data_IF_845571687510
#
_entry.id   IF_845571687510
#
_cell.length_a   1.000
_cell.length_b   1.000
_cell.length_c   1.000
_cell.angle_alpha   90.00
_cell.angle_beta   90.00
_cell.angle_gamma   90.00
#
_symmetry.space_group_name_H-M   'P 1'
#
loop_
_entity.id
_entity.type
_entity.pdbx_description
1 polymer ?
#
# COMPACT_ATOMS: atom_id res chain seq x y z
N UNK A 1 27.43 -8.94 3.81
CA UNK A 1 28.11 -7.27 4.75
C UNK A 1 28.37 -8.18 6.35
N UNK A 2 27.49 -8.54 7.03
CA UNK A 2 27.96 -9.81 8.30
C UNK A 2 28.51 -10.68 8.47
N UNK A 3 27.42 -11.65 7.63
CA UNK A 3 28.01 -12.79 6.47
C UNK A 3 29.10 -13.44 6.34
N UNK A 4 29.43 -12.32 5.23
CA UNK A 4 30.81 -12.33 4.63
C UNK A 4 32.13 -12.15 5.56
N UNK A 5 32.04 -11.30 6.45
CA UNK A 5 33.26 -11.03 7.57
C UNK A 5 33.47 -12.81 8.73
N UNK A 6 32.21 -13.19 8.82
CA UNK A 6 32.46 -14.79 9.13
C UNK A 6 32.85 -15.68 8.17
N UNK A 7 33.13 -15.58 7.39
CA UNK A 7 33.74 -16.65 5.84
C UNK A 7 34.72 -16.01 5.48
N UNK A 8 35.06 -14.60 5.54
CA UNK A 8 36.51 -14.11 5.35
C UNK A 8 37.78 -14.47 6.49
N UNK A 9 36.89 -14.29 7.82
CA UNK A 9 37.53 -14.13 8.86
C UNK A 9 37.39 -14.75 10.21
N UNK A 10 37.31 -15.85 9.88
CA UNK A 10 36.78 -17.29 11.47
C UNK A 10 37.67 -16.56 12.56
N UNK A 11 39.18 -16.65 12.28
CA UNK A 11 39.63 -16.30 13.58
C UNK A 11 39.43 -14.77 14.14
N UNK A 12 39.23 -13.98 13.46
CA UNK A 12 39.31 -12.39 14.33
C UNK A 12 38.20 -12.07 14.08
N UNK A 13 37.43 -12.69 14.02
CA UNK A 13 35.59 -12.14 14.14
C UNK A 13 35.59 -10.98 15.83
N UNK A 14 36.03 -11.37 16.44
CA UNK A 14 36.13 -10.05 17.71
C UNK A 14 37.21 -9.31 17.22
N UNK A 15 38.19 -8.98 16.50
CA UNK A 15 38.92 -8.04 16.31
C UNK A 15 37.98 -7.32 15.31
N UNK A 16 37.78 -7.92 14.38
CA UNK A 16 36.53 -6.98 13.15
C UNK A 16 35.09 -6.68 13.78
N UNK A 17 34.77 -6.59 15.24
CA UNK A 17 33.63 -6.47 14.95
C UNK A 17 34.24 -5.60 16.07
N UNK A 18 35.21 -5.08 16.93
CA UNK A 18 35.54 -3.82 17.65
C UNK A 18 35.98 -2.83 16.98
N UNK A 19 36.80 -3.29 15.83
CA UNK A 19 37.09 -1.80 14.56
C UNK A 19 35.66 -1.35 14.22
N UNK A 20 34.99 -2.44 13.84
CA UNK A 20 33.38 -1.75 13.24
C UNK A 20 32.42 -1.30 14.47
N UNK A 21 33.23 -1.54 15.92
CA UNK A 21 32.11 -1.00 16.62
C UNK A 21 31.06 -1.21 16.68
N UNK A 22 30.42 -3.23 16.41
CA UNK A 22 29.47 -3.71 16.61
C UNK A 22 29.81 -4.55 17.87
N UNK A 23 28.48 -5.26 18.22
CA UNK A 23 28.61 -6.24 19.34
C UNK A 23 28.53 -7.69 18.58
N UNK A 24 28.88 -8.40 19.17
CA UNK A 24 29.11 -9.88 18.82
C UNK A 24 28.01 -10.80 18.91
N UNK A 25 26.84 -10.42 19.35
CA UNK A 25 25.69 -10.83 19.80
C UNK A 25 24.65 -10.38 18.14
N UNK A 26 25.20 -9.29 17.07
CA UNK A 26 24.53 -9.13 16.12
C UNK A 26 24.82 -10.12 15.23
N UNK A 27 26.13 -10.69 14.94
CA UNK A 27 26.74 -11.50 14.30
C UNK A 27 25.81 -12.69 14.16
N UNK A 28 25.44 -13.10 15.33
CA UNK A 28 24.51 -14.17 15.60
C UNK A 28 23.34 -14.41 15.87
N UNK A 29 23.00 -12.80 15.65
CA UNK A 29 20.99 -12.96 15.89
C UNK A 29 20.77 -13.08 14.50
N UNK A 30 19.35 -14.42 13.99
CA UNK A 30 18.99 -14.24 13.48
C UNK A 30 17.24 -14.04 13.21
N UNK A 31 16.55 -13.19 12.61
CA UNK A 31 14.97 -12.97 12.84
C UNK A 31 14.34 -13.98 12.91
N UNK A 32 13.85 -14.49 13.78
CA UNK A 32 12.57 -15.67 13.70
C UNK A 32 11.52 -15.38 12.75
N UNK A 33 11.07 -14.29 12.76
CA UNK A 33 9.74 -13.70 11.93
C UNK A 33 9.98 -14.74 10.20
N UNK A 34 8.96 -15.42 10.15
CA UNK A 34 9.17 -16.49 9.07
C UNK A 34 7.65 -15.32 8.30
N UNK A 35 8.43 -14.35 6.84
CA UNK A 35 6.88 -13.83 6.49
C UNK A 35 6.95 -14.46 4.84
N UNK A 36 7.34 -15.39 4.68
CA UNK A 36 7.38 -15.97 3.49
C UNK A 36 6.14 -15.90 3.03
N UNK A 37 5.42 -17.06 2.84
CA UNK A 37 4.29 -17.73 3.10
C UNK A 37 3.44 -16.40 2.38
N UNK A 38 3.34 -15.01 3.50
CA UNK A 38 2.52 -13.62 3.35
C UNK A 38 3.32 -13.09 2.28
N UNK A 39 4.03 -12.97 1.70
CA UNK A 39 4.88 -12.19 0.70
C UNK A 39 4.59 -12.84 -0.42
N UNK A 40 4.31 -14.29 -0.65
CA UNK A 40 4.26 -15.23 -1.93
C UNK A 40 2.78 -15.03 -1.99
N UNK A 41 1.77 -15.01 -0.62
CA UNK A 41 0.44 -15.08 -0.96
C UNK A 41 -0.11 -13.28 -1.24
N UNK A 42 0.53 -12.26 -0.95
CA UNK A 42 0.10 -11.19 -1.07
C UNK A 42 0.16 -10.82 -2.59
N UNK A 43 2.11 -11.54 -3.12
CA UNK A 43 2.50 -11.20 -4.86
C UNK A 43 1.57 -11.85 -5.51
N UNK A 44 0.67 -13.26 -5.36
CA UNK A 44 -0.44 -13.50 -5.88
C UNK A 44 -1.22 -13.02 -6.08
N UNK A 45 -1.86 -12.22 -4.69
CA UNK A 45 -3.35 -11.22 -5.06
C UNK A 45 -2.60 -9.95 -5.74
N UNK A 46 -1.53 -9.50 -5.71
CA UNK A 46 -1.12 -8.29 -6.55
C UNK A 46 -1.53 -8.83 -7.68
N UNK A 47 -0.65 -9.79 -8.65
CA UNK A 47 -0.90 -9.71 -9.54
C UNK A 47 -2.33 -10.26 -10.40
N UNK A 48 -2.76 -11.12 -9.94
CA UNK A 48 -4.23 -10.80 -9.55
C UNK A 48 -5.42 -9.99 -9.89
N UNK A 49 -5.06 -8.95 -8.33
CA UNK A 49 -6.12 -7.71 -8.76
C UNK A 49 -5.21 -6.10 -8.50
N UNK A 50 -4.63 -6.25 -9.52
CA UNK A 50 -3.61 -5.00 -9.35
C UNK A 50 -3.82 -3.59 -8.78
N UNK A 51 -5.50 -3.35 -8.94
CA UNK A 51 -6.39 -1.95 -8.56
C UNK A 51 -6.62 -2.06 -6.54
N UNK A 52 -6.52 -3.83 -6.15
CA UNK A 52 -6.70 -3.48 -5.01
C UNK A 52 -6.13 -3.07 -4.12
N UNK A 53 -6.58 -2.72 -2.97
CA UNK A 53 -5.81 -1.90 -1.59
C UNK A 53 -5.78 -2.95 -0.70
N UNK A 54 -4.52 -3.02 0.36
CA UNK A 54 -4.30 -3.64 1.52
C UNK A 54 -5.25 -4.33 2.29
N UNK A 55 -6.65 -3.33 2.24
CA UNK A 55 -7.83 -4.08 3.29
C UNK A 55 -8.57 -5.26 2.39
N UNK A 56 -8.94 -5.15 1.12
CA UNK A 56 -9.30 -5.91 0.05
C UNK A 56 -8.23 -7.17 0.13
N UNK A 57 -7.03 -7.15 -0.10
CA UNK A 57 -6.19 -8.47 0.08
C UNK A 57 -5.98 -8.93 1.24
N UNK A 58 -6.31 -8.42 2.51
CA UNK A 58 -6.49 -8.62 3.53
C UNK A 58 -7.85 -9.05 3.84
N UNK A 59 -9.14 -8.76 3.38
CA UNK A 59 -10.28 -9.54 3.23
C UNK A 59 -10.16 -10.86 3.04
N UNK A 60 -9.46 -10.76 1.89
CA UNK A 60 -9.09 -12.16 0.86
C UNK A 60 -8.57 -13.57 1.41
N UNK A 61 -7.79 -12.95 1.84
CA UNK A 61 -6.78 -13.82 2.53
C UNK A 61 -7.57 -14.43 3.62
N UNK A 62 -8.06 -13.83 4.64
CA UNK A 62 -9.34 -14.41 5.91
C UNK A 62 -10.26 -14.65 4.81
N UNK A 63 -10.75 -14.26 4.03
CA UNK A 63 -11.53 -15.26 3.57
C UNK A 63 -11.15 -16.78 2.68
N UNK A 64 -10.09 -16.77 2.69
CA UNK A 64 -9.33 -18.38 2.45
C UNK A 64 -8.85 -18.87 3.79
N UNK A 65 -9.74 -18.39 5.03
CA UNK A 65 -9.10 -19.09 5.76
C UNK A 65 -7.32 -18.96 7.02
N UNK A 66 -7.02 -17.85 6.26
CA UNK A 66 -5.89 -17.37 6.47
C UNK A 66 -6.25 -16.52 7.74
N UNK A 67 -5.11 -16.95 9.27
CA UNK A 67 -5.75 -16.18 9.96
C UNK A 67 -4.29 -15.44 10.57
N UNK A 68 -4.32 -13.88 10.12
CA UNK A 68 -3.05 -12.72 10.65
C UNK A 68 -3.78 -11.62 11.27
N UNK A 69 -3.02 -11.02 12.08
CA UNK A 69 -3.06 -9.90 12.29
C UNK A 69 -2.93 -8.76 11.19
N UNK A 70 -4.14 -7.67 10.92
CA UNK A 70 -3.48 -6.61 9.96
C UNK A 70 -2.36 -5.47 10.04
N UNK A 71 -1.86 -5.80 11.50
CA UNK A 71 -0.60 -5.36 11.90
C UNK A 71 0.87 -6.23 11.05
N UNK A 72 0.82 -6.88 10.90
CA UNK A 72 1.97 -8.03 10.68
C UNK A 72 1.45 -8.04 8.86
N UNK A 73 0.75 -7.99 8.70
CA UNK A 73 0.44 -8.04 7.42
C UNK A 73 0.32 -6.70 6.80
N UNK A 74 0.21 -6.12 7.15
CA UNK A 74 0.27 -4.81 6.75
C UNK A 74 1.93 -4.44 6.56
N UNK A 75 2.83 -4.31 7.97
CA UNK A 75 4.09 -4.35 7.45
C UNK A 75 4.64 -5.18 6.36
N UNK A 76 4.56 -6.72 6.17
CA UNK A 76 4.50 -7.42 5.24
C UNK A 76 4.38 -6.84 4.09
N UNK A 77 3.25 -6.31 3.56
CA UNK A 77 2.53 -5.67 2.64
C UNK A 77 3.90 -4.37 2.13
N UNK A 78 3.82 -3.68 3.49
CA UNK A 78 4.89 -2.50 2.69
C UNK A 78 6.40 -2.68 2.39
N UNK A 79 6.72 -3.21 3.38
CA UNK A 79 7.95 -3.66 2.73
C UNK A 79 8.01 -4.41 1.37
N UNK A 80 7.22 -5.42 0.72
CA UNK A 80 7.16 -5.49 -0.20
C UNK A 80 6.71 -4.43 -1.37
N UNK A 81 6.53 -3.15 -0.91
CA UNK A 81 6.41 -2.55 -1.84
C UNK A 81 4.69 -2.12 -2.55
N UNK A 82 3.70 -3.08 -2.13
CA UNK A 82 2.46 -3.28 -3.00
C UNK A 82 1.72 -1.75 -2.36
N UNK A 83 1.99 -0.96 -1.91
CA UNK A 83 1.53 0.71 -0.92
C UNK A 83 1.19 1.11 -2.02
N UNK A 84 0.22 1.23 -2.62
CA UNK A 84 -0.44 2.12 -3.51
C UNK A 84 -0.55 3.64 -3.18
N UNK A 85 -0.14 4.23 -3.88
CA UNK A 85 -0.13 5.97 -3.93
C UNK A 85 -1.48 6.46 -4.14
N UNK A 86 -2.08 7.16 -3.19
CA UNK A 86 -3.34 8.09 -3.62
C UNK A 86 -3.14 8.42 -4.70
N UNK A 87 -3.80 9.38 -5.98
CA UNK A 87 -3.60 9.96 -6.52
C UNK A 87 -4.47 11.23 -5.85
N UNK A 88 -3.58 12.68 -5.53
CA UNK A 88 -4.32 13.70 -5.21
C UNK A 88 -5.16 14.19 -6.20
N UNK A 89 -6.08 14.72 -5.84
CA UNK A 89 -7.27 15.43 -6.85
C UNK A 89 -6.85 16.23 -7.52
N UNK A 90 -6.37 16.31 -8.66
CA UNK A 90 -6.40 17.58 -9.20
C UNK A 90 -7.21 18.69 -8.88
N UNK A 91 -6.40 19.65 -8.36
CA UNK A 91 -7.23 21.05 -8.25
C UNK A 91 -8.08 21.70 -9.90
N UNK A 92 -9.53 21.43 -9.75
CA UNK A 92 -10.29 22.25 -11.02
C UNK A 92 -9.71 23.46 -11.27
N UNK A 93 -10.06 23.75 -11.98
CA UNK A 93 -9.92 25.68 -11.92
C UNK A 93 -11.20 25.80 -11.83
N UNK A 94 -11.06 26.91 -11.24
CA UNK A 94 -12.67 27.81 -10.72
C UNK A 94 -12.95 27.82 -11.74
N UNK A 95 -14.68 27.14 -11.75
CA UNK A 95 -15.77 27.82 -12.41
C UNK A 95 -15.90 28.69 -12.67
N UNK A 96 -15.91 30.20 -13.96
CA UNK A 96 -16.26 31.04 -14.25
C UNK A 96 -18.09 31.10 -13.85
N UNK A 97 -18.42 31.78 -12.33
CA UNK A 97 -19.80 32.05 -12.47
C UNK A 97 -20.31 32.92 -13.85
N UNK A 98 -20.52 32.63 -14.70
CA UNK A 98 -21.50 33.19 -15.72
C UNK A 98 -22.71 33.69 -15.11
N UNK A 99 -23.23 34.78 -15.01
CA UNK A 99 -24.80 35.24 -14.84
C UNK A 99 -25.53 34.12 -15.22
N UNK A 100 -26.98 34.26 -14.91
CA UNK A 100 -28.25 33.18 -15.76
C UNK A 100 -28.44 34.44 -16.47
N UNK A 101 -28.84 33.63 -17.69
CA UNK A 101 -29.23 34.98 -18.95
C UNK A 101 -31.08 34.66 -18.38
N UNK A 102 -31.47 36.01 -18.58
CA UNK A 102 -32.70 36.23 -17.90
C UNK A 102 -33.16 36.51 -19.55
N UNK A 103 -34.70 35.77 -19.80
CA UNK A 103 -35.16 36.01 -21.29
C UNK A 103 -35.75 37.66 -21.13
N UNK A 104 -35.37 38.35 -22.46
CA UNK A 104 -35.92 39.08 -22.59
C UNK A 104 -37.36 39.55 -22.81
N UNK A 105 -38.06 38.13 -23.09
CA UNK A 105 -39.43 38.13 -24.31
C UNK A 105 -39.72 36.54 -23.07
N UNK A 106 -41.43 36.63 -23.28
CA UNK A 106 -41.79 35.38 -22.58
C UNK A 106 -41.68 34.26 -23.98
N UNK A 107 -41.50 32.69 -23.14
CA UNK A 107 -41.15 31.94 -24.23
C UNK A 107 -40.02 31.49 -25.01
N UNK A 108 -38.99 32.31 -24.40
CA UNK A 108 -37.71 32.53 -25.26
C UNK A 108 -36.89 30.93 -24.72
N UNK A 109 -36.58 30.64 -22.99
CA UNK A 109 -36.57 29.62 -22.92
C UNK A 109 -36.95 28.63 -22.26
N UNK A 110 -37.03 27.57 -22.67
CA UNK A 110 -37.52 26.11 -21.96
C UNK A 110 -36.60 25.28 -21.19
N UNK A 111 -36.88 25.40 -20.14
CA UNK A 111 -36.40 24.10 -19.63
C UNK A 111 -36.64 22.84 -19.16
N UNK A 112 -35.89 21.84 -19.48
CA UNK A 112 -36.86 20.08 -19.59
C UNK A 112 -37.23 20.12 -18.00
N UNK A 113 -37.81 19.81 -17.63
CA UNK A 113 -38.14 18.78 -16.11
C UNK A 113 -38.50 17.73 -16.13
N UNK A 114 -37.65 17.11 -15.22
CA UNK A 114 -38.65 15.39 -15.26
C UNK A 114 -38.93 15.05 -13.99
N UNK A 115 -40.19 14.56 -13.72
CA UNK A 115 -40.61 14.04 -12.97
C UNK A 115 -40.26 12.39 -13.58
N UNK A 116 -40.47 12.22 -12.30
CA UNK A 116 -39.92 10.38 -12.26
C UNK A 116 -41.14 9.87 -11.13
N UNK A 117 -42.47 9.57 -11.56
CA UNK A 117 -42.75 8.46 -10.62
C UNK A 117 -42.51 6.94 -10.36
N UNK A 118 -42.33 7.36 -8.96
CA UNK A 118 -41.44 5.95 -8.28
C UNK A 118 -42.73 5.16 -7.80
N UNK A 119 -43.36 4.03 -8.56
CA UNK A 119 -43.71 3.48 -7.69
C UNK A 119 -43.05 2.75 -6.39
#
# INVERSE_FOLDING_TARGET
MVDQLRIEYPQSVSKACRILKMSRSTLHYKSIKDDNFFITALGSLAEKHPREGFWKSYGRLRNKGVVVNHKKLYRIYKSIGLAMRRKYKKRLPKREKKPLVTPSKFTQSWSIDFTSDVM
#
